data_IF_745975392220
#
_entry.id   IF_745975392220
#
_cell.length_a   1.000
_cell.length_b   1.000
_cell.length_c   1.000
_cell.angle_alpha   90.00
_cell.angle_beta   90.00
_cell.angle_gamma   90.00
#
_symmetry.space_group_name_H-M   'P 1'
#
loop_
_entity.id
_entity.type
_entity.pdbx_description
1 polymer ?
#
# COMPACT_ATOMS: atom_id res chain seq x y z
N UNK A 1 -58.00 23.91 -22.91
CA UNK A 1 -58.96 23.44 -22.14
C UNK A 1 -59.05 21.87 -22.48
N UNK A 2 -59.78 21.08 -21.67
CA UNK A 2 -60.23 19.90 -21.25
C UNK A 2 -60.66 19.09 -22.12
N UNK A 3 -60.64 18.36 -22.67
CA UNK A 3 -61.62 16.96 -23.72
C UNK A 3 -63.16 17.39 -23.29
N UNK A 4 -62.96 17.10 -22.02
CA UNK A 4 -64.32 16.91 -21.56
C UNK A 4 -65.22 18.41 -20.93
N UNK A 5 -64.54 19.49 -21.02
CA UNK A 5 -64.86 20.58 -21.00
C UNK A 5 -65.79 21.48 -22.18
N UNK A 6 -65.00 20.98 -23.16
CA UNK A 6 -65.31 21.02 -24.58
C UNK A 6 -66.94 19.90 -25.00
N UNK A 7 -66.75 19.13 -24.71
CA UNK A 7 -67.99 18.24 -24.43
C UNK A 7 -69.34 18.78 -23.81
N UNK A 8 -69.14 19.14 -22.64
CA UNK A 8 -70.28 19.80 -21.75
C UNK A 8 -70.60 21.15 -22.36
N UNK A 9 -69.91 21.94 -22.94
CA UNK A 9 -70.23 23.14 -24.10
C UNK A 9 -70.92 22.96 -25.08
N UNK A 10 -70.69 21.65 -25.73
CA UNK A 10 -71.44 21.10 -26.66
C UNK A 10 -72.50 20.76 -26.39
N UNK A 11 -72.83 19.70 -25.29
CA UNK A 11 -73.97 18.98 -24.81
C UNK A 11 -74.84 20.64 -23.69
N UNK A 12 -74.91 21.51 -23.87
CA UNK A 12 -75.40 22.69 -22.92
C UNK A 12 -75.84 23.37 -24.26
N UNK A 13 -75.42 23.42 -25.21
CA UNK A 13 -75.50 24.25 -26.74
C UNK A 13 -76.76 23.27 -27.34
N UNK A 14 -76.46 22.20 -27.37
CA UNK A 14 -77.83 21.04 -28.16
C UNK A 14 -78.77 20.68 -27.05
N UNK A 15 -78.52 20.87 -25.74
CA UNK A 15 -79.89 20.81 -24.89
C UNK A 15 -81.05 22.35 -25.17
N UNK A 16 -80.03 23.18 -24.88
CA UNK A 16 -80.42 24.57 -25.28
C UNK A 16 -81.35 25.05 -27.08
N UNK A 17 -81.31 24.31 -27.56
CA UNK A 17 -81.67 23.98 -29.10
C UNK A 17 -82.94 23.37 -28.99
N UNK A 18 -82.97 22.39 -28.29
CA UNK A 18 -83.61 21.48 -28.35
C UNK A 18 -85.07 21.95 -27.05
N UNK A 19 -84.89 23.17 -25.95
CA UNK A 19 -85.60 23.41 -25.32
C UNK A 19 -86.29 24.92 -26.77
N UNK A 20 -85.55 25.85 -27.28
CA UNK A 20 -86.22 26.27 -28.18
C UNK A 20 -87.11 25.95 -29.11
N UNK A 21 -86.81 24.86 -29.24
CA UNK A 21 -88.03 23.70 -30.34
C UNK A 21 -89.03 23.36 -29.24
N UNK A 22 -89.09 23.18 -28.32
CA UNK A 22 -90.18 22.61 -27.30
C UNK A 22 -91.08 23.90 -27.49
N UNK A 23 -89.75 25.39 -26.74
CA UNK A 23 -91.61 26.82 -26.43
C UNK A 23 -91.98 27.00 -28.01
N UNK A 24 -91.13 26.91 -29.48
CA UNK A 24 -92.10 26.93 -30.54
C UNK A 24 -93.34 25.90 -30.80
N UNK A 25 -93.36 24.54 -29.65
CA UNK A 25 -94.18 23.48 -30.20
C UNK A 25 -95.23 24.04 -29.34
N UNK A 26 -95.19 24.87 -28.14
CA UNK A 26 -96.12 25.15 -26.98
C UNK A 26 -97.04 26.36 -27.38
N UNK A 27 -96.28 26.98 -27.64
CA UNK A 27 -96.54 28.21 -28.84
C UNK A 27 -97.68 28.10 -29.85
N UNK A 28 -97.77 27.07 -30.45
CA UNK A 28 -98.19 26.38 -31.85
C UNK A 28 -99.27 25.61 -31.16
N UNK A 29 -99.13 25.18 -29.53
CA UNK A 29 -100.51 24.30 -29.18
C UNK A 29 -102.00 25.26 -28.63
N UNK A 30 -101.08 26.11 -27.97
CA UNK A 30 -101.85 27.12 -26.94
C UNK A 30 -102.71 28.28 -28.26
N UNK A 31 -102.22 28.29 -28.98
CA UNK A 31 -102.87 28.81 -30.64
C UNK A 31 -104.03 28.05 -31.06
N UNK A 32 -104.12 26.86 -31.36
CA UNK A 32 -104.67 26.01 -31.11
C UNK A 32 -106.10 25.49 -30.29
N UNK A 33 -105.31 26.02 -29.28
CA UNK A 33 -106.36 25.88 -28.13
C UNK A 33 -107.31 27.07 -28.23
N UNK A 34 -106.53 28.32 -28.00
CA UNK A 34 -107.35 29.43 -28.11
C UNK A 34 -109.00 28.98 -29.62
N UNK A 35 -108.36 28.68 -30.52
CA UNK A 35 -109.11 28.63 -31.78
C UNK A 35 -110.38 27.54 -31.66
N UNK A 36 -109.96 26.62 -30.51
CA UNK A 36 -110.98 25.46 -30.52
C UNK A 36 -111.83 26.06 -29.35
N UNK A 37 -111.75 27.04 -28.06
CA UNK A 37 -112.33 27.57 -27.27
C UNK A 37 -113.38 28.90 -28.10
N UNK A 38 -112.71 29.39 -29.00
CA UNK A 38 -113.50 30.49 -30.28
C UNK A 38 -114.88 29.69 -30.57
N UNK A 39 -114.52 28.22 -31.28
CA UNK A 39 -115.46 27.34 -32.08
C UNK A 39 -116.24 27.34 -30.98
N UNK A 40 -115.99 26.81 -29.71
CA UNK A 40 -117.14 26.19 -28.69
C UNK A 40 -117.80 26.95 -28.16
N UNK A 41 -117.41 28.30 -27.91
CA UNK A 41 -118.24 29.43 -27.60
C UNK A 41 -119.42 29.86 -28.27
N UNK A 42 -118.75 30.15 -29.99
CA UNK A 42 -119.64 29.93 -30.90
C UNK A 42 -120.87 28.94 -31.21
N UNK A 43 -120.61 27.40 -30.89
CA UNK A 43 -122.15 26.22 -30.55
C UNK A 43 -122.85 26.45 -29.55
N UNK A 44 -122.37 27.27 -28.36
CA UNK A 44 -123.14 27.39 -27.09
C UNK A 44 -124.39 28.33 -27.44
N UNK A 45 -123.64 29.60 -28.06
CA UNK A 45 -124.61 30.51 -28.63
C UNK A 45 -125.96 30.56 -29.86
N UNK A 46 -125.62 29.20 -30.13
CA UNK A 46 -126.80 28.65 -31.12
C UNK A 46 -127.86 27.68 -30.43
N UNK A 47 -127.97 27.74 -29.42
CA UNK A 47 -128.66 26.28 -28.59
C UNK A 47 -129.87 27.09 -27.40
N UNK A 48 -130.33 28.63 -27.18
CA UNK A 48 -130.88 29.04 -26.48
C UNK A 48 -132.36 28.95 -26.55
N UNK A 49 -133.25 28.43 -26.97
CA UNK A 49 -134.54 28.55 -27.29
C UNK A 49 -135.56 29.20 -26.61
N UNK A 50 -136.74 30.12 -26.72
CA UNK A 50 -137.76 30.80 -26.17
C UNK A 50 -138.79 30.10 -25.11
N UNK A 51 -138.97 30.78 -23.91
CA UNK A 51 -140.06 31.31 -23.26
C UNK A 51 -141.68 30.30 -23.65
N UNK A 52 -142.19 29.54 -22.80
CA UNK A 52 -143.49 30.02 -22.23
C UNK A 52 -143.73 30.42 -20.92
N UNK A 53 -145.15 31.59 -20.80
CA UNK A 53 -145.50 32.07 -19.41
C UNK A 53 -147.20 31.46 -19.70
N UNK A 54 -147.70 31.20 -18.17
CA UNK A 54 -148.82 30.81 -17.95
C UNK A 54 -150.00 31.64 -17.77
N UNK A 55 -151.08 31.05 -18.26
CA UNK A 55 -152.18 32.24 -18.15
C UNK A 55 -152.92 31.93 -16.35
N UNK A 56 -153.50 33.20 -16.26
CA UNK A 56 -154.22 33.14 -14.34
C UNK A 56 -155.65 32.87 -14.92
N UNK A 57 -156.36 32.23 -13.86
CA UNK A 57 -157.62 32.79 -13.40
C UNK A 57 -157.96 31.75 -12.28
N UNK A 58 -158.28 32.21 -10.84
CA UNK A 58 -159.12 32.44 -10.28
C UNK A 58 -160.47 31.45 -10.18
N UNK A 59 -160.05 30.70 -8.64
CA UNK A 59 -161.13 30.63 -7.52
C UNK A 59 -159.85 29.97 -6.56
N UNK A 60 -160.03 30.76 -5.61
CA UNK A 60 -158.83 29.92 -4.40
C UNK A 60 -159.96 29.38 -3.50
N UNK A 61 -159.83 27.93 -3.52
CA UNK A 61 -160.44 27.07 -2.82
C UNK A 61 -159.41 27.02 -1.52
N UNK A 62 -159.55 26.41 -0.42
CA UNK A 62 -158.81 26.38 1.11
C UNK A 62 -157.32 25.68 0.58
N UNK A 63 -156.85 24.81 -0.74
CA UNK A 63 -156.44 24.26 -1.00
C UNK A 63 -155.21 25.70 -1.71
N UNK A 64 -155.54 26.49 -2.43
CA UNK A 64 -154.29 27.14 -2.64
C UNK A 64 -153.77 28.29 -1.47
N UNK A 65 -154.65 28.26 -0.30
CA UNK A 65 -154.31 29.07 0.41
C UNK A 65 -153.10 28.11 1.50
N UNK A 66 -152.99 26.92 1.31
CA UNK A 66 -152.30 26.01 1.83
C UNK A 66 -151.20 25.45 0.77
N UNK A 67 -151.84 25.96 -0.76
CA UNK A 67 -150.32 26.21 -1.03
C UNK A 67 -149.48 27.03 -1.29
N UNK A 68 -150.22 28.26 -0.70
CA UNK A 68 -149.34 29.54 -0.87
C UNK A 68 -148.31 29.68 0.55
N UNK A 69 -149.42 29.23 1.43
CA UNK A 69 -148.47 29.12 2.73
C UNK A 69 -147.32 27.68 2.71
N UNK A 70 -147.34 27.00 2.01
CA UNK A 70 -146.35 26.12 1.82
C UNK A 70 -145.21 26.44 1.09
N UNK A 71 -145.84 27.16 -0.02
CA UNK A 71 -144.80 28.03 -0.76
C UNK A 71 -144.01 29.06 0.15
N UNK A 72 -144.68 29.20 0.73
CA UNK A 72 -143.83 30.81 1.58
C UNK A 72 -142.92 30.28 2.73
N UNK A 73 -143.44 29.00 3.23
CA UNK A 73 -142.87 28.20 4.22
C UNK A 73 -141.04 27.42 3.34
N UNK A 74 -141.49 27.26 2.01
CA UNK A 74 -140.13 26.51 1.18
C UNK A 74 -139.70 27.74 1.05
N UNK A 75 -140.05 29.03 0.40
CA UNK A 75 -139.49 30.06 0.12
C UNK A 75 -138.43 30.41 1.18
N UNK A 76 -138.94 30.48 2.43
CA UNK A 76 -138.22 30.75 3.73
C UNK A 76 -137.01 29.40 4.58
N UNK A 77 -137.44 28.95 3.69
CA UNK A 77 -136.26 27.71 3.69
C UNK A 77 -135.29 27.48 2.66
N UNK A 78 -135.76 28.02 1.31
CA UNK A 78 -135.24 28.09 0.59
C UNK A 78 -133.87 29.54 1.01
N UNK A 79 -133.92 30.72 1.36
CA UNK A 79 -133.62 31.76 1.77
C UNK A 79 -132.54 31.81 3.29
N UNK A 80 -132.86 30.92 4.11
CA UNK A 80 -132.45 30.50 5.21
C UNK A 80 -131.31 29.20 4.53
N UNK A 81 -131.71 28.26 3.63
CA UNK A 81 -130.40 27.30 3.27
C UNK A 81 -129.45 28.68 1.71
N UNK A 82 -130.06 29.62 1.54
CA UNK A 82 -128.86 30.20 0.67
C UNK A 82 -128.46 31.02 1.77
N UNK A 83 -128.89 31.79 2.99
CA UNK A 83 -127.79 32.30 3.59
C UNK A 83 -126.96 31.45 4.59
N UNK A 84 -127.11 30.31 5.08
CA UNK A 84 -126.12 28.96 5.24
C UNK A 84 -125.11 28.75 4.05
N UNK A 85 -125.66 29.03 2.96
CA UNK A 85 -124.79 28.42 1.89
C UNK A 85 -123.52 29.66 1.69
N UNK A 86 -123.95 31.09 1.92
CA UNK A 86 -123.07 32.06 1.91
C UNK A 86 -122.35 32.30 3.25
N UNK A 87 -122.48 31.41 3.77
CA UNK A 87 -121.68 31.94 5.22
C UNK A 87 -120.97 30.71 5.21
N UNK A 88 -121.42 29.27 4.57
CA UNK A 88 -120.22 28.37 4.07
C UNK A 88 -119.65 28.45 3.24
N UNK A 89 -120.00 29.66 2.07
CA UNK A 89 -118.94 29.73 1.62
C UNK A 89 -117.57 31.16 1.82
N UNK A 90 -118.36 31.67 2.48
CA UNK A 90 -117.31 32.47 3.56
C UNK A 90 -116.41 31.85 4.11
N UNK A 91 -116.82 31.27 5.30
CA UNK A 91 -115.91 29.99 6.21
C UNK A 91 -114.93 29.27 5.20
N UNK A 92 -115.63 28.61 3.75
CA UNK A 92 -114.27 28.07 3.00
C UNK A 92 -113.51 28.99 2.50
N UNK A 93 -113.57 30.31 2.03
CA UNK A 93 -112.82 31.09 1.72
C UNK A 93 -111.44 31.49 2.80
N UNK A 94 -112.24 32.20 4.13
CA UNK A 94 -111.66 32.09 5.41
C UNK A 94 -110.31 30.73 5.41
N UNK A 95 -110.85 29.69 5.46
CA UNK A 95 -109.88 28.81 5.65
C UNK A 95 -109.12 28.40 4.20
N UNK A 96 -109.29 28.66 3.18
CA UNK A 96 -107.97 28.56 2.17
C UNK A 96 -107.05 30.02 2.50
N UNK A 97 -107.71 30.91 2.79
CA UNK A 97 -106.69 31.88 3.14
C UNK A 97 -105.88 31.50 4.51
N UNK A 98 -106.35 31.22 5.58
CA UNK A 98 -105.49 30.44 6.61
C UNK A 98 -104.29 29.04 6.18
N UNK A 99 -105.17 28.38 5.61
CA UNK A 99 -104.44 27.41 4.71
C UNK A 99 -102.97 28.26 3.71
N UNK A 100 -103.58 29.31 3.05
CA UNK A 100 -102.45 29.81 2.34
C UNK A 100 -101.45 30.33 3.17
N UNK A 101 -101.67 30.96 4.54
CA UNK A 101 -100.65 31.75 4.75
C UNK A 101 -99.93 30.82 5.80
N UNK A 102 -100.58 29.93 6.36
CA UNK A 102 -99.55 28.65 6.81
C UNK A 102 -98.50 28.26 5.59
N UNK A 103 -98.98 27.91 4.45
CA UNK A 103 -98.38 27.43 3.84
C UNK A 103 -97.02 28.43 3.14
N UNK A 104 -97.22 29.70 3.06
CA UNK A 104 -96.13 30.81 3.26
C UNK A 104 -95.40 30.85 4.11
N UNK A 105 -96.02 30.93 5.19
CA UNK A 105 -94.82 30.98 6.96
C UNK A 105 -94.23 29.36 6.63
N UNK A 106 -94.71 28.27 6.63
CA UNK A 106 -93.89 27.19 6.64
C UNK A 106 -92.78 26.90 5.58
N UNK A 107 -93.19 27.09 4.17
CA UNK A 107 -92.17 27.40 3.52
C UNK A 107 -90.97 28.99 3.51
N UNK A 108 -91.03 29.70 4.18
CA UNK A 108 -89.66 30.50 4.20
C UNK A 108 -89.36 30.32 5.32
N UNK A 109 -89.58 29.52 6.42
CA UNK A 109 -89.23 29.13 7.27
C UNK A 109 -88.33 27.85 7.65
N UNK A 110 -88.31 26.84 6.65
CA UNK A 110 -88.11 25.99 6.05
C UNK A 110 -86.99 26.27 5.09
N UNK A 111 -87.03 27.10 4.26
CA UNK A 111 -85.96 27.48 3.34
C UNK A 111 -84.85 28.34 3.84
N UNK A 112 -85.61 29.21 5.02
CA UNK A 112 -84.42 30.08 5.80
C UNK A 112 -83.44 29.12 6.35
N UNK A 113 -83.86 28.11 7.26
CA UNK A 113 -83.15 27.21 8.12
C UNK A 113 -82.06 26.27 7.07
N UNK A 114 -82.92 25.88 6.04
CA UNK A 114 -81.94 25.14 4.73
C UNK A 114 -80.95 26.41 4.51
N UNK A 115 -81.39 27.22 3.86
CA UNK A 115 -80.29 28.46 3.52
C UNK A 115 -79.34 28.69 4.83
N UNK A 116 -79.67 28.72 6.05
CA UNK A 116 -78.86 29.00 6.98
C UNK A 116 -77.85 27.76 7.14
N UNK A 117 -78.16 26.52 7.27
CA UNK A 117 -77.13 25.40 7.07
C UNK A 117 -76.16 25.21 6.23
N UNK A 118 -76.56 25.59 4.44
CA UNK A 118 -75.96 25.38 3.65
C UNK A 118 -75.15 26.42 4.03
N UNK A 119 -74.95 27.82 4.17
CA UNK A 119 -74.16 28.94 4.55
C UNK A 119 -73.46 28.65 5.60
N UNK A 120 -73.44 27.90 6.68
CA UNK A 120 -72.71 27.70 7.48
C UNK A 120 -71.61 26.91 6.97
N UNK A 121 -72.19 25.42 6.53
CA UNK A 121 -71.26 24.23 5.62
C UNK A 121 -70.10 25.28 4.63
N UNK A 122 -71.20 26.13 3.73
CA UNK A 122 -69.90 26.90 3.34
C UNK A 122 -69.09 28.09 3.66
N UNK A 123 -69.31 28.09 4.55
CA UNK A 123 -68.46 29.02 5.46
C UNK A 123 -67.17 27.92 6.19
N UNK A 124 -67.70 27.18 6.76
CA UNK A 124 -66.73 26.15 7.37
C UNK A 124 -65.50 25.32 6.17
N UNK A 125 -66.61 24.91 4.65
CA UNK A 125 -65.16 24.78 4.09
C UNK A 125 -64.26 25.66 3.42
N UNK A 126 -64.84 26.92 3.47
CA UNK A 126 -64.48 27.45 2.91
C UNK A 126 -63.03 28.25 3.65
N UNK A 127 -63.19 28.05 5.25
CA UNK A 127 -62.13 28.08 6.27
C UNK A 127 -61.07 26.87 5.88
N UNK A 128 -61.70 25.44 6.27
CA UNK A 128 -60.73 24.86 6.03
C UNK A 128 -59.61 24.72 4.49
N UNK A 129 -60.92 25.08 3.51
CA UNK A 129 -59.89 25.36 2.32
C UNK A 129 -58.66 26.51 2.38
N UNK A 130 -59.09 27.48 3.04
CA UNK A 130 -57.92 28.54 3.31
C UNK A 130 -56.70 27.86 4.44
N UNK A 131 -57.49 27.21 5.53
CA UNK A 131 -56.10 26.47 5.91
C UNK A 131 -55.48 25.35 5.11
N UNK A 132 -56.06 25.00 4.04
CA UNK A 132 -54.82 23.96 3.55
C UNK A 132 -54.57 24.59 2.19
N UNK A 133 -54.61 25.52 2.12
CA UNK A 133 -53.69 26.51 1.22
C UNK A 133 -52.77 27.06 1.71
N UNK A 134 -53.05 27.74 3.18
CA UNK A 134 -51.56 27.70 3.86
C UNK A 134 -50.89 26.67 4.36
N UNK A 135 -51.39 25.81 4.72
CA UNK A 135 -50.15 24.40 4.71
C UNK A 135 -49.55 23.84 3.78
N UNK A 136 -50.63 24.06 1.88
CA UNK A 136 -49.81 23.50 0.99
C UNK A 136 -48.44 24.81 0.60
N UNK A 137 -48.51 26.17 1.07
CA UNK A 137 -47.71 27.21 1.15
C UNK A 137 -46.51 26.98 1.88
N UNK A 138 -46.67 26.55 3.04
CA UNK A 138 -45.73 26.29 4.34
C UNK A 138 -44.79 24.99 3.60
N UNK A 139 -45.76 24.08 2.84
CA UNK A 139 -45.08 22.63 2.46
C UNK A 139 -44.15 22.99 1.60
N UNK A 140 -44.33 23.60 0.63
CA UNK A 140 -43.62 24.12 -0.83
C UNK A 140 -42.30 25.15 -0.30
N UNK A 141 -42.81 25.99 0.60
CA UNK A 141 -41.21 26.60 1.62
C UNK A 141 -40.34 25.34 1.87
N UNK A 142 -40.97 24.75 2.58
CA UNK A 142 -39.96 23.61 3.34
C UNK A 142 -39.08 23.01 2.15
N UNK A 143 -40.04 22.30 0.98
CA UNK A 143 -39.68 21.48 -0.16
C UNK A 143 -38.39 22.52 -0.77
N UNK A 144 -38.89 23.90 -0.36
CA UNK A 144 -37.49 24.84 -1.44
C UNK A 144 -36.42 24.71 -0.49
N UNK A 145 -36.54 24.99 0.67
CA UNK A 145 -35.43 24.52 1.43
C UNK A 145 -34.73 23.41 1.26
N UNK A 146 -35.40 22.22 1.29
CA UNK A 146 -34.55 20.39 1.37
C UNK A 146 -34.05 20.70 0.22
N UNK A 147 -34.65 20.99 -1.29
CA UNK A 147 -33.81 20.95 -2.18
C UNK A 147 -32.81 22.44 -2.49
N UNK A 148 -32.65 23.01 -1.68
CA UNK A 148 -31.48 23.97 -1.55
C UNK A 148 -30.37 23.36 -0.63
N UNK A 149 -30.79 22.64 -0.17
CA UNK A 149 -30.01 21.89 1.04
C UNK A 149 -28.90 20.53 0.00
N UNK A 150 -29.80 19.96 -0.67
CA UNK A 150 -29.72 19.49 -1.33
C UNK A 150 -28.65 19.67 -2.19
N UNK A 151 -28.77 20.92 -3.07
CA UNK A 151 -28.11 21.43 -3.94
C UNK A 151 -26.40 21.71 -3.61
N UNK A 152 -26.39 22.19 -2.19
CA UNK A 152 -25.29 22.72 -1.14
C UNK A 152 -24.91 21.48 -0.72
N UNK A 153 -25.18 20.29 -0.07
CA UNK A 153 -25.02 18.40 -0.37
C UNK A 153 -23.96 18.30 -1.48
N UNK A 154 -24.54 18.29 -2.54
CA UNK A 154 -23.79 17.73 -3.48
C UNK A 154 -22.47 18.90 -4.25
N UNK A 155 -23.02 19.45 -4.08
CA UNK A 155 -21.98 20.87 -4.32
C UNK A 155 -20.49 20.29 -3.62
N UNK A 156 -20.53 20.30 -1.99
CA UNK A 156 -19.82 19.53 -0.89
C UNK A 156 -19.44 18.55 -1.15
N UNK A 157 -20.03 17.33 -1.81
CA UNK A 157 -19.68 16.13 -2.02
C UNK A 157 -18.64 16.10 -3.56
N UNK A 158 -19.01 16.98 -4.34
CA UNK A 158 -18.15 17.10 -5.34
C UNK A 158 -16.74 17.54 -5.16
N UNK A 159 -16.85 18.45 -4.16
CA UNK A 159 -15.44 19.13 -3.50
C UNK A 159 -14.84 18.35 -3.04
N UNK A 160 -15.03 17.37 -1.53
CA UNK A 160 -14.54 16.15 -1.42
C UNK A 160 -14.10 15.38 -2.10
N UNK A 161 -14.87 14.94 -3.29
CA UNK A 161 -14.67 14.00 -4.17
C UNK A 161 -12.86 14.37 -5.25
N UNK A 162 -13.21 15.27 -4.93
CA UNK A 162 -11.68 16.32 -5.38
C UNK A 162 -10.79 16.00 -5.13
N UNK A 163 -11.04 16.37 -3.44
CA UNK A 163 -9.85 16.89 -2.74
C UNK A 163 -9.47 15.27 -1.97
N UNK A 164 -10.29 14.10 -2.42
CA UNK A 164 -9.91 12.91 -2.03
C UNK A 164 -8.71 12.59 -3.27
N UNK A 165 -9.20 13.05 -4.36
CA UNK A 165 -8.04 12.71 -5.99
C UNK A 165 -6.88 13.56 -5.66
N UNK A 166 -6.68 14.22 -4.96
CA UNK A 166 -5.65 14.95 -4.73
C UNK A 166 -5.09 14.27 -3.42
N UNK A 167 -5.77 14.04 -2.40
CA UNK A 167 -5.19 12.72 -1.61
C UNK A 167 -4.64 11.81 -1.71
N UNK A 168 -5.21 11.10 -2.84
CA UNK A 168 -4.58 9.95 -3.88
C UNK A 168 -3.31 10.15 -4.54
N UNK A 169 -3.62 11.19 -5.53
CA UNK A 169 -2.10 11.75 -5.86
C UNK A 169 -1.21 11.91 -4.90
N UNK A 170 -1.25 12.55 -3.71
CA UNK A 170 0.10 12.77 -2.63
C UNK A 170 0.32 11.62 -2.10
N UNK A 171 -0.16 10.72 -2.19
CA UNK A 171 -0.43 9.42 -1.23
C UNK A 171 0.58 8.51 -2.27
N UNK A 172 0.76 8.27 -3.79
CA UNK A 172 1.27 8.30 -4.96
C UNK A 172 2.46 9.03 -4.91
N UNK A 173 2.93 10.39 -4.78
CA UNK A 173 4.03 10.92 -4.81
C UNK A 173 5.09 10.32 -3.21
N UNK A 174 3.77 10.43 -2.15
CA UNK A 174 4.98 9.73 -0.66
C UNK A 174 5.90 8.62 -1.18
N UNK A 175 4.91 7.71 -2.00
CA UNK A 175 5.38 6.03 -2.09
C UNK A 175 6.60 6.36 -2.56
N UNK A 176 6.86 7.38 -3.90
CA UNK A 176 7.88 7.70 -5.05
C UNK A 176 9.07 8.24 -4.27
N UNK A 177 8.50 8.98 -3.25
CA UNK A 177 9.84 9.83 -2.00
C UNK A 177 9.91 8.28 -1.63
N UNK A 178 9.63 7.79 -1.12
CA UNK A 178 10.26 6.86 0.14
C UNK A 178 11.02 5.92 -0.67
N UNK A 179 10.48 5.49 -1.95
CA UNK A 179 11.14 4.89 -3.06
C UNK A 179 13.00 5.38 -3.72
N UNK A 180 12.75 6.38 -3.23
CA UNK A 180 13.97 7.58 -3.54
C UNK A 180 14.83 7.47 -2.61
N UNK A 181 14.25 7.93 -1.70
CA UNK A 181 14.75 8.09 0.43
C UNK A 181 15.52 6.41 0.15
N UNK A 182 14.97 5.37 0.35
CA UNK A 182 15.83 4.25 0.47
C UNK A 182 17.04 3.85 -0.45
N UNK A 183 16.32 4.32 -1.89
CA UNK A 183 17.31 3.76 -3.30
C UNK A 183 18.97 4.90 -2.48
N UNK A 184 18.81 5.66 -1.87
CA UNK A 184 19.93 7.38 -1.66
C UNK A 184 20.44 6.58 -0.58
N UNK A 185 19.72 5.61 0.48
CA UNK A 185 20.35 5.72 1.71
C UNK A 185 20.98 4.13 1.70
N UNK A 186 20.49 3.03 0.33
CA UNK A 186 21.37 2.26 -0.23
C UNK A 186 23.29 2.94 -0.81
N UNK A 187 22.93 4.30 -1.21
CA UNK A 187 23.91 4.44 -2.02
C UNK A 187 25.28 4.90 -1.13
N UNK A 188 24.56 5.50 -0.18
CA UNK A 188 25.13 6.18 1.21
C UNK A 188 25.83 5.28 1.95
N UNK A 189 25.55 4.02 2.10
CA UNK A 189 26.16 3.01 2.45
C UNK A 189 26.99 2.21 1.80
N UNK A 190 26.94 2.22 0.48
CA UNK A 190 27.48 1.64 -0.31
C UNK A 190 29.70 2.46 -0.43
N UNK A 191 28.87 4.56 -0.33
CA UNK A 191 29.67 5.21 -0.18
C UNK A 191 30.70 4.72 1.26
N UNK A 192 30.09 4.80 2.30
CA UNK A 192 30.75 4.28 3.59
C UNK A 192 31.06 3.03 3.36
N UNK A 193 31.19 1.93 2.63
CA UNK A 193 32.06 0.96 2.33
C UNK A 193 33.17 1.47 2.00
N UNK A 194 32.73 2.44 0.34
CA UNK A 194 34.00 2.80 0.04
C UNK A 194 34.64 3.67 0.44
N UNK A 195 35.18 4.34 1.41
CA UNK A 195 35.20 5.11 2.19
C UNK A 195 36.12 4.74 3.25
N UNK A 196 35.73 3.68 3.96
CA UNK A 196 36.18 2.74 4.75
C UNK A 196 37.80 1.92 4.06
N UNK A 197 37.29 1.48 3.13
CA UNK A 197 38.72 0.61 2.19
C UNK A 197 39.43 1.76 1.45
N UNK A 198 39.11 2.67 1.18
CA UNK A 198 40.19 4.20 1.03
C UNK A 198 40.96 4.22 2.52
N UNK A 199 40.90 4.15 3.11
CA UNK A 199 41.25 4.50 4.87
C UNK A 199 42.13 3.08 4.94
N UNK A 200 42.13 2.13 4.80
CA UNK A 200 42.05 0.47 5.28
C UNK A 200 43.54 1.29 3.55
N UNK A 201 43.03 1.40 2.39
CA UNK A 201 44.35 1.72 1.94
C UNK A 201 45.53 2.89 1.91
N UNK A 202 45.24 3.83 2.71
CA UNK A 202 45.82 4.84 3.47
C UNK A 202 46.93 4.32 4.13
N UNK A 203 46.48 3.69 4.91
CA UNK A 203 47.15 3.32 6.32
C UNK A 203 48.16 2.34 5.91
N UNK A 204 48.03 1.35 4.73
CA UNK A 204 49.10 0.22 3.85
C UNK A 204 50.10 1.39 3.48
N UNK A 205 49.42 2.54 2.48
CA UNK A 205 50.35 3.47 2.34
C UNK A 205 51.08 3.91 2.89
N UNK A 206 51.12 4.51 4.01
CA UNK A 206 51.97 4.81 5.23
C UNK A 206 52.54 4.06 5.85
N UNK A 207 52.28 2.52 5.84
CA UNK A 207 53.05 1.55 6.45
C UNK A 207 53.93 1.45 5.35
N UNK A 208 54.14 1.39 3.68
CA UNK A 208 54.75 1.25 2.81
C UNK A 208 55.85 2.72 2.95
N UNK A 209 55.17 3.73 2.48
CA UNK A 209 55.98 4.59 3.34
C UNK A 209 57.47 5.03 4.36
N UNK A 210 56.79 4.44 5.74
CA UNK A 210 57.83 4.01 6.52
C UNK A 210 59.02 3.00 6.22
N UNK A 211 58.30 1.69 5.19
CA UNK A 211 59.11 1.09 5.19
C UNK A 211 59.93 1.30 4.44
N UNK A 212 59.55 2.16 3.15
CA UNK A 212 60.91 2.71 2.17
C UNK A 212 61.60 3.61 2.64
N UNK A 213 61.63 4.45 4.14
CA UNK A 213 62.47 5.03 4.69
C UNK A 213 63.45 4.31 5.71
N UNK A 214 62.87 3.22 6.38
CA UNK A 214 63.87 2.04 6.95
C UNK A 214 64.95 1.85 5.83
N UNK A 215 64.11 1.28 4.73
CA UNK A 215 64.83 0.82 3.31
C UNK A 215 66.51 1.94 3.25
N UNK A 216 65.78 2.84 3.08
CA UNK A 216 66.59 4.00 2.07
C UNK A 216 68.12 3.98 3.49
N UNK A 217 67.54 4.10 4.89
CA UNK A 217 68.68 4.19 5.98
C UNK A 217 68.95 3.25 5.82
N UNK A 218 69.03 2.17 5.56
CA UNK A 218 69.44 0.53 5.43
C UNK A 218 70.28 1.19 4.34
N UNK A 219 70.37 1.39 3.10
CA UNK A 219 71.15 1.52 1.87
C UNK A 219 72.01 2.22 2.28
N UNK A 220 71.42 3.77 2.86
CA UNK A 220 73.16 4.36 3.02
C UNK A 220 74.41 3.79 4.70
N UNK A 221 73.42 2.59 4.80
CA UNK A 221 74.47 2.39 5.71
C UNK A 221 75.45 1.44 5.39
N UNK A 222 75.17 0.19 4.25
CA UNK A 222 75.64 -0.04 3.59
C UNK A 222 76.53 0.31 2.04
N UNK A 223 76.27 1.60 1.80
CA UNK A 223 77.12 2.60 1.19
C UNK A 223 78.43 2.98 2.37
N UNK A 224 77.72 3.34 3.28
CA UNK A 224 79.42 3.41 4.24
C UNK A 224 80.31 1.89 4.52
N UNK A 225 79.41 0.75 4.42
CA UNK A 225 80.07 -0.05 4.50
C UNK A 225 80.76 -0.65 3.52
N UNK A 226 80.61 -0.04 2.49
CA UNK A 226 81.13 -0.53 1.67
C UNK A 226 82.25 0.12 0.79
N UNK A 227 82.02 1.55 1.58
CA UNK A 227 83.10 2.74 1.47
C UNK A 227 84.62 2.06 2.09
N UNK A 228 83.77 1.78 3.20
CA UNK A 228 84.99 0.91 4.05
C UNK A 228 85.69 -0.32 3.86
N UNK A 229 84.91 -1.17 3.56
CA UNK A 229 85.57 -2.29 2.63
C UNK A 229 86.66 -1.95 1.66
N UNK A 230 85.86 -0.66 0.28
CA UNK A 230 87.12 -0.25 -0.42
C UNK A 230 88.27 -0.06 -0.26
N UNK A 231 88.44 0.74 1.15
CA UNK A 231 89.45 1.48 1.99
C UNK A 231 90.40 -0.39 2.32
N UNK A 232 89.83 -0.98 2.91
CA UNK A 232 90.28 -2.17 2.97
C UNK A 232 91.47 -2.74 2.01
N UNK A 233 90.14 -2.83 1.38
CA UNK A 233 90.45 -3.84 -0.19
C UNK A 233 92.19 -3.04 -0.78
N UNK A 234 92.26 -1.47 -0.85
CA UNK A 234 93.27 -0.78 -1.33
C UNK A 234 94.04 -0.64 -0.39
N UNK A 235 94.04 -1.16 1.17
CA UNK A 235 94.85 -1.25 2.07
C UNK A 235 96.26 -2.36 1.53
N UNK A 236 94.99 -3.78 1.85
CA UNK A 236 95.50 -5.09 1.32
C UNK A 236 96.13 -5.08 0.34
N UNK A 237 95.97 -3.99 -0.83
CA UNK A 237 96.77 -4.24 -2.52
C UNK A 237 98.04 -3.73 -2.00
N UNK A 238 97.84 -2.48 -1.28
CA UNK A 238 99.15 -2.28 -1.35
C UNK A 238 99.97 -2.98 -0.40
N UNK A 239 99.75 -3.74 0.84
CA UNK A 239 100.23 -4.82 1.44
C UNK A 239 100.75 -5.93 0.61
N UNK A 240 99.96 -6.02 -0.17
CA UNK A 240 100.30 -7.50 -0.79
C UNK A 240 101.21 -6.42 -2.13
N UNK A 241 101.35 -5.45 -2.19
CA UNK A 241 102.49 -5.19 -3.10
C UNK A 241 103.67 -4.62 -2.76
N UNK A 242 103.93 -4.64 -1.10
CA UNK A 242 104.88 -4.93 -0.05
C UNK A 242 105.24 -5.68 0.26
N UNK A 243 104.81 -7.33 -0.08
CA UNK A 243 104.87 -8.04 0.13
C UNK A 243 105.42 -8.62 -0.96
N UNK A 244 105.06 -8.29 -2.46
CA UNK A 244 105.82 -9.05 -3.35
C UNK A 244 106.93 -8.19 -3.55
N UNK A 245 107.86 -7.29 -2.89
CA UNK A 245 108.79 -6.95 -2.82
C UNK A 245 109.39 -7.52 -1.89
N UNK A 246 109.32 -7.99 -0.85
CA UNK A 246 109.66 -9.23 -0.07
C UNK A 246 110.28 -10.49 -0.58
N UNK A 247 108.79 -10.67 -1.28
CA UNK A 247 109.03 -12.63 -1.98
C UNK A 247 110.06 -12.19 -3.19
N UNK A 248 110.05 -10.88 -3.53
CA UNK A 248 111.54 -10.79 -4.93
C UNK A 248 112.85 -10.62 -4.05
N UNK A 249 113.21 -9.96 -3.13
CA UNK A 249 114.39 -10.06 -2.04
C UNK A 249 114.34 -11.70 -1.69
N UNK A 250 113.04 -12.59 -1.18
CA UNK A 250 113.90 -13.80 -0.95
C UNK A 250 114.52 -14.25 -1.66
N UNK A 251 113.67 -14.36 -3.16
CA UNK A 251 114.02 -14.76 -4.36
C UNK A 251 115.67 -14.54 -4.70
N UNK A 252 116.24 -13.14 -4.37
CA UNK A 252 117.42 -12.91 -4.83
C UNK A 252 118.37 -13.63 -3.47
N UNK A 253 117.96 -13.55 -2.22
CA UNK A 253 118.82 -14.45 -1.00
C UNK A 253 118.88 -15.75 -1.51
N UNK A 254 117.66 -16.63 -2.04
CA UNK A 254 117.67 -17.96 -1.99
C UNK A 254 118.73 -18.02 -2.98
N UNK A 255 118.90 -17.45 -4.17
CA UNK A 255 120.07 -17.42 -5.58
C UNK A 255 121.03 -16.78 -4.67
N UNK A 256 121.64 -16.06 -4.38
CA UNK A 256 122.72 -16.12 -3.39
C UNK A 256 122.97 -17.28 -2.45
N UNK A 257 122.58 -17.66 -1.38
CA UNK A 257 123.11 -18.66 -0.91
C UNK A 257 123.06 -19.93 -2.09
N UNK A 258 122.34 -20.05 -2.76
CA UNK A 258 122.69 -21.51 -3.52
C UNK A 258 124.11 -21.28 -4.56
N UNK A 259 124.07 -20.00 -5.04
CA UNK A 259 125.87 -19.38 -5.31
C UNK A 259 126.59 -19.73 -4.43
N UNK A 260 126.76 -19.23 -2.98
CA UNK A 260 127.46 -19.11 -2.07
C UNK A 260 128.03 -21.03 -1.86
N UNK A 261 126.82 -21.56 -1.50
CA UNK A 261 126.79 -23.33 -1.64
C UNK A 261 127.66 -24.45 -2.58
N UNK A 262 127.49 -23.42 -3.75
CA UNK A 262 128.11 -23.92 -5.14
C UNK A 262 129.60 -23.73 -5.01
N UNK A 263 129.95 -22.27 -4.57
CA UNK A 263 131.28 -22.22 -4.26
C UNK A 263 131.94 -22.31 -3.07
N UNK A 264 131.35 -22.86 -1.99
CA UNK A 264 131.90 -23.18 -0.44
C UNK A 264 131.71 -24.91 -1.21
N UNK A 265 130.89 -25.60 -2.03
CA UNK A 265 131.39 -26.95 -2.25
C UNK A 265 132.62 -26.82 -3.09
N UNK A 266 132.84 -26.11 -3.79
CA UNK A 266 134.19 -25.89 -4.97
C UNK A 266 135.29 -25.62 -3.93
N UNK A 267 135.52 -24.59 -3.27
CA UNK A 267 136.23 -24.80 -2.15
C UNK A 267 136.56 -25.50 -1.26
N UNK A 268 136.05 -26.00 -0.80
CA UNK A 268 135.95 -28.05 -0.17
C UNK A 268 136.60 -28.95 -1.33
N UNK A 269 136.14 -28.84 -2.55
CA UNK A 269 137.17 -29.90 -3.60
C UNK A 269 138.42 -29.40 -3.61
N UNK A 270 138.86 -27.98 -3.51
CA UNK A 270 139.92 -27.56 -3.74
C UNK A 270 140.66 -27.42 -2.11
N UNK A 271 140.41 -27.43 -1.13
CA UNK A 271 140.90 -27.97 0.13
C UNK A 271 141.43 -29.83 0.25
N UNK A 272 140.22 -30.45 -0.54
CA UNK A 272 140.42 -31.98 -0.90
C UNK A 272 141.27 -31.93 -1.55
N UNK A 273 141.53 -31.15 -2.46
CA UNK A 273 143.14 -31.29 -4.01
C UNK A 273 144.06 -31.11 -3.01
N UNK A 274 144.26 -29.92 -2.23
CA UNK A 274 145.42 -29.43 -1.33
C UNK A 274 145.56 -30.48 -0.11
N UNK A 275 144.88 -30.93 0.55
CA UNK A 275 144.85 -31.95 1.50
C UNK A 275 145.68 -32.95 0.74
N UNK A 276 144.82 -33.93 -0.36
CA UNK A 276 145.74 -34.58 -0.94
C UNK A 276 147.05 -34.52 -1.51
N UNK A 277 147.27 -33.66 -2.10
CA UNK A 277 148.75 -32.77 -2.37
C UNK A 277 149.89 -32.61 -1.03
N UNK A 278 148.78 -32.41 0.17
CA UNK A 278 150.26 -32.02 1.49
C UNK A 278 150.54 -33.63 1.90
N UNK A 279 149.15 -34.63 1.83
CA UNK A 279 149.69 -36.02 2.21
C UNK A 279 150.67 -36.61 1.31
N UNK A 280 150.46 -36.00 -0.13
CA UNK A 280 151.53 -36.47 -0.89
C UNK A 280 152.79 -35.76 -0.93
N UNK A 281 153.38 -34.98 -0.19
CA UNK A 281 154.02 -34.29 0.55
C UNK A 281 155.08 -34.82 1.13
N UNK A 282 153.80 -35.34 2.32
CA UNK A 282 154.22 -35.62 3.91
C UNK A 282 154.39 -37.33 3.50
N UNK A 283 153.81 -38.29 2.53
CA UNK A 283 154.17 -39.28 2.61
C UNK A 283 155.58 -39.58 1.67
N UNK A 284 156.21 -38.76 1.16
CA UNK A 284 157.38 -38.32 0.23
C UNK A 284 158.67 -37.96 1.23
N UNK A 285 158.13 -37.26 2.20
CA UNK A 285 159.09 -36.70 3.13
C UNK A 285 159.61 -38.14 3.95
N UNK A 286 158.40 -39.02 4.14
CA UNK A 286 158.11 -39.83 5.75
C UNK A 286 159.01 -41.18 5.19
N UNK A 287 159.22 -40.93 4.00
CA UNK A 287 160.04 -42.33 3.36
C UNK A 287 161.44 -42.68 3.52
N UNK A 288 162.49 -41.35 3.81
CA UNK A 288 163.42 -41.68 3.88
C UNK A 288 164.65 -41.36 5.17
N UNK A 289 163.25 -41.81 6.28
CA UNK A 289 164.19 -40.79 7.40
C UNK A 289 163.66 -42.30 8.64
N UNK A 290 164.75 -43.10 8.43
CA UNK A 290 164.50 -44.20 10.23
C UNK A 290 163.69 -44.89 9.90
N UNK A 291 163.81 -46.50 10.40
CA UNK A 291 164.82 -47.54 10.71
C UNK A 291 165.56 -47.04 12.14
N UNK A 292 164.97 -47.75 12.99
CA UNK A 292 165.48 -48.10 14.32
C UNK A 292 165.25 -46.81 15.26
N UNK A 293 164.11 -47.80 16.49
CA UNK A 293 164.26 -48.22 17.76
C UNK A 293 163.28 -48.52 18.75
N UNK A 294 163.04 -49.20 19.07
CA UNK A 294 162.24 -49.96 20.50
C UNK A 294 161.36 -48.90 21.22
N UNK A 295 160.38 -50.19 21.67
CA UNK A 295 159.70 -50.63 22.58
C UNK A 295 159.17 -49.72 23.59
N UNK A 296 158.07 -50.24 24.05
CA UNK A 296 157.02 -49.58 24.77
C UNK A 296 156.04 -48.25 25.20
N UNK A 297 155.01 -48.81 24.90
CA UNK A 297 153.43 -48.53 26.03
C UNK A 297 152.86 -46.96 26.21
N UNK A 298 151.66 -47.44 26.23
CA UNK A 298 150.15 -46.71 26.39
C UNK A 298 150.08 -45.71 25.74
N UNK A 299 148.32 -45.82 25.72
CA UNK A 299 146.99 -45.08 26.17
C UNK A 299 146.47 -44.38 24.56
N UNK A 300 145.47 -44.59 24.46
CA UNK A 300 144.30 -43.74 24.09
C UNK A 300 143.99 -43.32 22.85
N UNK A 301 142.96 -43.59 22.18
CA UNK A 301 142.58 -42.75 21.03
C UNK A 301 141.12 -42.91 20.55
N UNK A 302 140.30 -42.30 20.63
CA UNK A 302 139.17 -41.95 20.31
C UNK A 302 139.14 -41.60 18.35
N UNK A 303 137.78 -41.92 18.26
CA UNK A 303 136.94 -41.59 16.81
C UNK A 303 137.59 -42.01 15.71
N UNK A 304 136.18 -42.16 14.67
CA UNK A 304 136.05 -42.10 13.68
C UNK A 304 136.65 -42.91 11.93
N UNK A 305 135.47 -43.46 11.79
CA UNK A 305 134.81 -44.39 10.33
C UNK A 305 133.65 -44.04 10.48
N UNK A 306 132.61 -43.51 9.70
CA UNK A 306 131.89 -43.71 8.56
C UNK A 306 130.70 -44.41 8.40
N UNK A 307 129.61 -43.95 8.58
CA UNK A 307 129.19 -43.06 6.80
C UNK A 307 127.56 -43.18 7.53
N UNK A 308 127.10 -42.01 6.89
CA UNK A 308 125.76 -41.19 6.72
C UNK A 308 124.94 -42.04 6.32
N UNK A 309 123.44 -42.07 6.92
CA UNK A 309 122.21 -42.94 6.43
C UNK A 309 121.42 -42.31 7.04
N UNK A 310 120.78 -41.42 6.53
CA UNK A 310 119.45 -40.69 6.99
C UNK A 310 118.26 -42.04 7.08
N UNK A 311 117.46 -42.48 8.16
CA UNK A 311 116.02 -42.17 7.86
C UNK A 311 115.17 -41.71 9.18
N UNK A 312 114.16 -40.34 8.88
CA UNK A 312 113.18 -40.56 9.56
C UNK A 312 113.30 -40.37 11.26
N UNK A 313 112.57 -39.37 11.82
CA UNK A 313 112.70 -39.50 12.87
C UNK A 313 111.32 -38.91 13.22
N UNK A 314 110.53 -40.22 13.69
CA UNK A 314 108.88 -40.25 13.96
C UNK A 314 109.29 -40.03 15.73
N UNK A 315 108.19 -39.93 16.54
CA UNK A 315 107.87 -39.86 17.98
C UNK A 315 108.18 -38.29 18.57
N UNK A 316 107.04 -37.30 18.62
CA UNK A 316 105.78 -37.60 18.96
C UNK A 316 105.90 -37.18 20.84
N UNK A 317 104.95 -36.71 21.03
CA UNK A 317 104.56 -36.46 22.37
C UNK A 317 104.73 -35.00 23.49
N UNK A 318 103.82 -33.86 23.53
CA UNK A 318 102.47 -33.73 24.54
C UNK A 318 102.32 -32.54 24.71
N UNK A 319 100.79 -32.48 25.20
CA UNK A 319 100.17 -31.47 25.93
C UNK A 319 99.40 -30.20 25.27
N UNK A 320 98.00 -30.41 25.00
CA UNK A 320 96.91 -30.12 25.65
C UNK A 320 96.60 -28.53 26.00
N UNK A 321 95.42 -28.06 24.62
CA UNK A 321 94.25 -27.57 25.76
C UNK A 321 92.98 -27.61 24.80
N UNK A 322 92.69 -28.09 25.49
CA UNK A 322 91.13 -28.28 25.12
C UNK A 322 90.24 -27.28 26.14
N UNK A 323 89.60 -26.76 25.26
CA UNK A 323 88.32 -25.68 26.14
C UNK A 323 87.51 -25.27 25.02
N UNK A 324 85.96 -26.25 25.38
CA UNK A 324 84.29 -26.01 25.58
C UNK A 324 84.34 -25.29 24.21
N UNK A 325 83.17 -26.12 23.67
CA UNK A 325 81.99 -26.11 23.36
C UNK A 325 80.86 -26.64 24.08
N UNK A 326 80.28 -25.90 24.95
CA UNK A 326 78.82 -25.94 25.47
C UNK A 326 78.19 -25.17 25.61
N UNK A 327 77.02 -24.98 25.08
CA UNK A 327 75.30 -23.80 25.36
C UNK A 327 75.26 -22.77 25.70
N UNK A 328 74.22 -22.23 24.80
CA UNK A 328 73.79 -20.83 25.24
C UNK A 328 72.32 -20.80 24.95
N UNK A 329 71.34 -21.70 25.61
CA UNK A 329 69.66 -21.53 25.55
C UNK A 329 68.88 -20.13 25.21
N UNK A 330 68.67 -19.40 24.33
CA UNK A 330 67.37 -18.63 24.79
C UNK A 330 66.13 -18.89 23.63
N UNK A 331 65.50 -19.98 23.14
CA UNK A 331 64.18 -19.72 23.86
C UNK A 331 63.26 -18.26 23.27
N UNK A 332 62.09 -18.75 22.80
CA UNK A 332 60.79 -17.87 22.34
C UNK A 332 61.50 -17.04 20.88
N UNK A 333 60.33 -16.69 19.96
CA UNK A 333 58.62 -17.49 19.72
C UNK A 333 58.77 -17.45 17.89
N UNK A 334 58.40 -19.48 17.45
CA UNK A 334 57.85 -19.24 16.35
C UNK A 334 56.59 -18.95 16.64
N UNK A 335 56.03 -17.96 15.86
CA UNK A 335 54.12 -17.73 15.74
C UNK A 335 53.34 -18.49 14.92
N UNK A 336 52.56 -19.05 15.17
CA UNK A 336 51.73 -20.26 14.50
C UNK A 336 51.31 -19.64 13.26
N UNK A 337 51.56 -20.65 12.03
CA UNK A 337 50.73 -20.89 11.31
C UNK A 337 50.06 -21.60 11.45
N UNK A 338 48.79 -21.02 11.72
CA UNK A 338 47.22 -22.36 11.72
C UNK A 338 45.86 -21.20 11.93
N UNK A 339 45.75 -20.77 11.09
CA UNK A 339 44.41 -19.95 10.95
C UNK A 339 44.08 -19.97 9.49
N UNK A 340 43.71 -21.13 9.03
CA UNK A 340 42.51 -21.55 7.67
C UNK A 340 40.99 -20.49 8.32
N UNK A 341 40.93 -19.41 7.68
CA UNK A 341 39.14 -19.00 6.96
C UNK A 341 38.80 -20.40 6.71
N UNK A 342 37.56 -20.74 8.15
CA UNK A 342 36.78 -21.33 7.32
C UNK A 342 35.94 -20.51 6.33
N UNK A 343 36.16 -20.69 4.74
CA UNK A 343 34.46 -20.38 3.76
C UNK A 343 33.53 -20.89 4.37
N UNK A 344 32.43 -20.39 4.36
CA UNK A 344 30.80 -20.29 4.78
C UNK A 344 30.69 -20.94 3.24
N UNK A 345 30.69 -21.74 3.04
CA UNK A 345 28.89 -22.43 1.78
C UNK A 345 28.30 -22.40 2.61
N UNK A 346 27.24 -22.15 1.65
CA UNK A 346 25.72 -22.63 1.91
C UNK A 346 25.00 -23.42 2.38
N UNK A 347 24.13 -23.87 3.19
CA UNK A 347 23.54 -24.97 3.53
C UNK A 347 22.67 -24.89 2.05
N UNK A 348 22.80 -26.34 1.64
CA UNK A 348 22.11 -26.46 0.20
C UNK A 348 20.52 -27.13 1.11
N UNK A 349 19.54 -26.68 0.88
CA UNK A 349 18.05 -27.02 1.89
C UNK A 349 17.73 -28.25 0.56
N UNK A 350 18.13 -29.69 1.08
CA UNK A 350 17.73 -30.54 0.60
C UNK A 350 16.09 -31.03 0.95
N UNK A 351 15.59 -31.29 -0.69
CA UNK A 351 13.98 -31.38 -0.13
C UNK A 351 13.73 -32.55 0.71
N UNK A 352 13.04 -33.03 1.71
CA UNK A 352 12.34 -34.63 2.57
C UNK A 352 10.85 -34.32 1.79
N UNK A 353 11.19 -34.69 0.70
CA UNK A 353 9.40 -35.90 0.36
C UNK A 353 9.42 -36.32 1.28
N UNK A 354 8.22 -35.80 2.67
CA UNK A 354 7.23 -37.13 3.08
C UNK A 354 5.85 -37.05 2.87
N UNK A 355 5.65 -38.72 2.21
CA UNK A 355 4.16 -39.08 1.84
C UNK A 355 3.80 -38.62 3.20
N UNK A 356 2.32 -38.30 3.66
CA UNK A 356 1.63 -38.35 4.59
C UNK A 356 1.04 -39.88 4.43
N UNK A 357 1.08 -40.70 5.07
CA UNK A 357 0.57 -42.07 6.25
C UNK A 357 -0.47 -41.58 6.77
N UNK A 358 -1.69 -42.31 6.13
CA UNK A 358 -3.05 -42.09 6.55
C UNK A 358 -3.10 -43.06 8.13
N UNK A 359 -3.43 -42.45 8.79
CA UNK A 359 -4.92 -42.85 9.74
C UNK A 359 -4.23 -41.96 11.57
N UNK A 360 -5.65 -40.78 11.77
CA UNK A 360 -5.98 -41.49 12.98
C UNK A 360 -7.43 -39.94 13.07
N UNK A 361 -8.52 -40.60 13.62
CA UNK A 361 -9.48 -40.01 13.65
C UNK A 361 -9.23 -38.94 14.86
N UNK A 362 -8.73 -37.83 15.28
CA UNK A 362 -8.53 -36.77 15.75
C UNK A 362 -9.89 -35.85 15.73
N UNK A 363 -10.66 -35.74 16.29
CA UNK A 363 -11.71 -34.24 16.63
C UNK A 363 -11.26 -33.31 15.54
N UNK A 364 -11.88 -33.13 14.16
CA UNK A 364 -10.87 -32.59 13.27
C UNK A 364 -11.55 -31.35 12.95
N UNK A 365 -10.99 -29.97 13.80
CA UNK A 365 -11.11 -29.03 13.26
C UNK A 365 -10.61 -29.27 12.16
N UNK A 366 -11.44 -29.39 10.50
CA UNK A 366 -10.80 -29.31 9.47
C UNK A 366 -10.09 -27.90 9.26
N UNK A 367 -8.84 -27.77 9.28
CA UNK A 367 -8.23 -26.53 8.87
C UNK A 367 -9.03 -25.71 7.25
N UNK A 368 -9.59 -24.94 7.65
CA UNK A 368 -10.13 -23.91 6.24
C UNK A 368 -9.14 -23.85 5.43
N UNK A 369 -9.08 -24.27 4.68
CA UNK A 369 -7.92 -24.12 3.03
C UNK A 369 -8.70 -23.57 2.26
N UNK A 370 -8.45 -22.51 1.75
CA UNK A 370 -9.12 -22.03 0.77
C UNK A 370 -9.25 -22.76 -1.11
N UNK A 371 -10.28 -23.16 -1.55
CA UNK A 371 -10.19 -24.21 -2.78
C UNK A 371 -9.80 -23.53 -3.94
N UNK A 372 -9.51 -21.49 -4.01
CA UNK A 372 -8.88 -21.16 -4.92
C UNK A 372 -6.88 -21.77 -5.13
N UNK A 373 -6.46 -20.42 -4.30
CA UNK A 373 -5.24 -20.22 -3.62
C UNK A 373 -4.87 -20.91 -2.79
N UNK A 374 -5.37 -22.17 -2.24
CA UNK A 374 -4.55 -23.20 -1.20
C UNK A 374 -4.24 -22.43 0.01
N UNK A 375 -4.59 -21.08 0.22
CA UNK A 375 -4.89 -20.37 1.78
C UNK A 375 -5.71 -21.22 2.99
N UNK A 376 -4.55 -21.45 3.91
CA UNK A 376 -4.42 -22.47 5.25
C UNK A 376 -4.35 -20.87 6.41
N UNK A 377 -4.46 -19.44 6.19
CA UNK A 377 -4.27 -19.15 7.09
C UNK A 377 -5.41 -18.15 7.64
N UNK A 378 -5.64 -18.62 8.80
CA UNK A 378 -7.03 -18.84 9.46
C UNK A 378 -7.36 -17.13 9.66
N UNK A 379 -6.49 -16.37 10.04
CA UNK A 379 -6.85 -14.61 10.09
C UNK A 379 -7.25 -14.01 8.49
N UNK A 380 -6.81 -14.83 7.22
CA UNK A 380 -7.30 -14.17 6.32
C UNK A 380 -8.90 -14.90 5.61
N UNK A 381 -9.00 -16.02 6.32
CA UNK A 381 -10.42 -16.91 6.00
C UNK A 381 -11.19 -16.22 7.08
N UNK A 382 -12.38 -15.39 6.31
CA UNK A 382 -13.49 -14.74 7.39
C UNK A 382 -14.42 -15.34 7.29
N UNK A 383 -15.69 -15.27 7.89
CA UNK A 383 -16.70 -16.15 7.65
C UNK A 383 -17.73 -14.91 8.16
N UNK A 384 -18.54 -14.97 7.02
CA UNK A 384 -19.73 -14.06 6.39
C UNK A 384 -20.83 -14.47 6.38
N UNK A 385 -22.06 -14.20 6.55
CA UNK A 385 -23.47 -14.42 6.71
C UNK A 385 -23.72 -14.41 4.86
N UNK A 386 -24.11 -15.19 4.29
CA UNK A 386 -24.51 -15.69 2.86
C UNK A 386 -26.23 -15.14 3.16
N UNK A 387 -26.56 -13.82 2.13
CA UNK A 387 -27.46 -13.58 2.75
C UNK A 387 -28.50 -13.87 1.15
N UNK A 388 -28.28 -14.98 0.62
CA UNK A 388 -28.79 -15.86 -0.53
C UNK A 388 -29.35 -16.64 -0.11
N UNK A 389 -28.93 -17.00 1.18
CA UNK A 389 -29.77 -18.58 1.78
C UNK A 389 -30.15 -18.39 3.12
N UNK A 390 -31.76 -18.09 3.27
CA UNK A 390 -32.05 -18.02 4.42
C UNK A 390 -32.30 -19.41 5.13
N UNK A 391 -31.79 -19.70 6.15
CA UNK A 391 -32.05 -20.31 6.90
C UNK A 391 -33.27 -20.33 7.84
N UNK A 392 -33.56 -19.15 8.12
CA UNK A 392 -34.77 -18.98 9.53
C UNK A 392 -35.20 -17.43 9.28
N UNK A 393 -36.09 -16.74 9.36
CA UNK A 393 -36.29 -15.45 9.63
C UNK A 393 -35.31 -14.95 10.19
N UNK A 394 -34.38 -14.10 9.54
CA UNK A 394 -33.63 -13.17 10.36
C UNK A 394 -31.91 -14.10 10.62
N UNK A 395 -32.01 -15.74 10.45
CA UNK A 395 -30.73 -16.30 10.17
C UNK A 395 -30.60 -16.27 8.71
N UNK A 396 -29.08 -16.32 8.39
CA UNK A 396 -28.44 -16.29 6.88
C UNK A 396 -27.41 -17.51 7.15
N UNK A 397 -27.11 -18.63 6.08
CA UNK A 397 -26.24 -19.14 6.32
C UNK A 397 -24.82 -18.97 6.29
N UNK A 398 -23.96 -19.36 6.77
CA UNK A 398 -22.33 -19.13 6.30
C UNK A 398 -21.80 -19.45 5.28
N UNK A 399 -20.92 -18.11 5.08
CA UNK A 399 -19.91 -18.50 3.32
C UNK A 399 -18.39 -17.78 4.00
N UNK A 400 -17.61 -18.61 3.57
CA UNK A 400 -16.23 -18.43 4.05
C UNK A 400 -15.41 -17.00 2.78
N UNK A 401 -15.15 -16.43 2.67
CA UNK A 401 -14.41 -15.48 1.97
C UNK A 401 -12.07 -15.65 2.55
N UNK A 402 -11.67 -15.43 1.08
CA UNK A 402 -10.62 -15.33 1.57
C UNK A 402 -10.12 -14.28 1.41
N UNK A 403 -8.79 -14.01 2.31
CA UNK A 403 -8.73 -12.25 2.36
C UNK A 403 -7.34 -11.91 1.10
N UNK A 404 -6.81 -13.58 1.00
CA UNK A 404 -6.04 -12.93 -0.34
C UNK A 404 -6.26 -13.27 -1.72
N UNK A 405 -7.37 -13.82 -2.15
CA UNK A 405 -7.90 -14.04 -3.78
C UNK A 405 -9.43 -13.94 -3.83
N UNK A 406 -10.38 -12.81 -2.54
CA UNK A 406 -11.24 -13.02 -2.23
C UNK A 406 -12.48 -14.18 -3.07
N UNK A 407 -12.25 -15.44 -3.30
CA UNK A 407 -12.91 -16.41 -3.70
C UNK A 407 -13.72 -16.68 -2.39
N UNK A 408 -15.11 -17.09 -2.34
CA UNK A 408 -16.13 -17.37 -1.44
C UNK A 408 -16.55 -18.76 -1.87
N UNK A 409 -16.30 -19.29 -0.86
CA UNK A 409 -17.65 -20.57 -0.58
C UNK A 409 -17.82 -21.26 0.72
N UNK A 410 -18.72 -22.54 0.79
CA UNK A 410 -19.30 -22.56 1.81
C UNK A 410 -18.71 -23.60 2.48
#
# INVERSE_FOLDING_TARGET
MSKNLKNLIDQAEDEEKTHAQLEKTIESLELKIAKLETKLKEKKESSKSKYLKPKKENHESEEINMLKDLISSQKQELAQKQQENEVLQQNIENYKQELKNIGDNRNDSVKDQIIVKTQNSLNNLIEDYGRLENTNKSLNEEISKIENENKLLLENTKKIQTESSNVEQFESDLKNLKKQLNDLEKEKKLLEEINSTFRNKEISVEELEKTKEVLKSNNLELKKENQKLSKIIDNVKTENSRLAKFEEKVFYLENNIIGLQKENERLKQKDAILLAKTINVNEKENREHLAQLDDLETSEKDLKKKEDSIPEKSIEIAQNTEVQLETGKVLITTVNIDQMPKSAEPEDSRMEEGVPTKTNEETGYRKKICPNCGNTNKAQIREIDDKTKVIFPGFYAKKYKCGQCATEWR
#
